data_IF_304394162455
#
_entry.id   IF_304394162455
#
_cell.length_a   1.000
_cell.length_b   1.000
_cell.length_c   1.000
_cell.angle_alpha   90.00
_cell.angle_beta   90.00
_cell.angle_gamma   90.00
#
_symmetry.space_group_name_H-M   'P 1'
#
loop_
_entity.id
_entity.type
_entity.pdbx_description
1 polymer ?
#
# COMPACT_ATOMS: atom_id res chain seq x y z
N UNK A 1 -14.36 26.85 -6.94
CA UNK A 1 -14.47 25.81 -7.67
C UNK A 1 -14.11 24.60 -6.60
N UNK A 2 -14.92 23.67 -7.10
CA UNK A 2 -14.33 22.35 -5.80
C UNK A 2 -12.82 21.53 -6.09
N UNK A 3 -12.41 21.56 -5.19
CA UNK A 3 -11.14 21.08 -5.35
C UNK A 3 -11.15 19.44 -5.35
N UNK A 4 -10.17 18.91 -6.71
CA UNK A 4 -10.42 17.50 -6.37
C UNK A 4 -9.03 16.94 -5.25
N UNK A 5 -9.60 15.87 -4.20
CA UNK A 5 -9.11 15.24 -3.16
C UNK A 5 -8.70 13.66 -3.68
N UNK A 6 -7.50 13.51 -3.49
CA UNK A 6 -7.12 12.23 -2.80
C UNK A 6 -7.38 11.68 -1.66
N UNK A 7 -8.40 10.71 -1.48
CA UNK A 7 -8.02 10.13 0.34
C UNK A 7 -7.00 9.16 0.76
N UNK A 8 -6.48 9.14 1.31
CA UNK A 8 -5.22 7.79 2.08
C UNK A 8 -5.89 7.56 3.32
N UNK A 9 -6.23 5.95 3.15
CA UNK A 9 -7.00 5.58 4.86
C UNK A 9 -5.69 4.77 5.09
N UNK A 10 -4.72 5.23 6.38
CA UNK A 10 -3.78 4.33 6.65
C UNK A 10 -4.37 2.86 7.71
N UNK A 11 -4.26 1.90 7.70
CA UNK A 11 -5.06 0.96 8.55
C UNK A 11 -3.26 0.13 9.41
N UNK A 12 -3.16 0.48 10.40
CA UNK A 12 -2.06 0.29 11.21
C UNK A 12 -1.17 -1.45 11.70
N UNK A 13 -2.52 -1.93 10.59
CA UNK A 13 -2.08 -3.27 11.50
C UNK A 13 -1.81 -4.63 10.63
N UNK A 14 -0.76 -5.19 11.45
CA UNK A 14 -0.66 -6.59 10.33
C UNK A 14 -0.01 -7.56 11.45
N UNK A 15 -0.30 -8.70 10.99
CA UNK A 15 -0.47 -10.03 11.70
C UNK A 15 1.14 -10.64 11.92
N UNK A 16 1.87 -10.27 11.20
CA UNK A 16 3.31 -10.02 11.36
C UNK A 16 4.09 -8.90 11.15
N UNK A 17 5.35 -8.54 12.05
CA UNK A 17 5.75 -6.98 11.60
C UNK A 17 7.12 -7.66 10.32
N UNK A 18 7.00 -7.00 9.22
CA UNK A 18 8.63 -7.64 8.30
C UNK A 18 9.65 -6.91 9.21
N UNK A 19 10.60 -7.60 8.67
CA UNK A 19 11.97 -7.31 9.03
C UNK A 19 12.65 -5.94 8.83
N UNK A 20 12.34 -5.63 7.51
CA UNK A 20 12.23 -4.67 6.61
C UNK A 20 11.44 -3.41 6.99
N UNK A 21 10.38 -3.65 7.52
CA UNK A 21 9.37 -2.29 7.14
C UNK A 21 9.73 -1.33 8.15
N UNK A 22 9.78 -0.05 7.59
CA UNK A 22 10.17 1.14 8.55
C UNK A 22 8.85 2.00 8.59
N UNK A 23 7.55 1.31 8.10
CA UNK A 23 6.28 1.99 7.90
C UNK A 23 5.51 2.09 9.19
N UNK A 24 4.24 2.91 9.83
CA UNK A 24 4.08 2.77 10.90
C UNK A 24 3.01 1.65 11.13
N UNK A 25 3.21 0.55 11.51
CA UNK A 25 3.07 -0.57 11.51
C UNK A 25 3.08 -1.27 13.24
N UNK A 26 1.79 -1.54 13.55
CA UNK A 26 1.63 -2.22 14.46
C UNK A 26 0.93 -4.11 14.46
N UNK A 27 1.80 -5.16 15.47
CA UNK A 27 0.88 -6.25 15.30
C UNK A 27 -0.75 -6.06 16.61
N UNK A 28 -2.02 -6.27 15.84
CA UNK A 28 -3.07 -5.77 17.29
C UNK A 28 -2.74 -6.04 18.42
N UNK A 29 -3.46 -6.05 19.60
CA UNK A 29 -4.15 -7.04 20.49
C UNK A 29 -5.58 -7.10 20.33
N UNK A 30 -6.15 -8.13 21.11
CA UNK A 30 -7.35 -8.03 20.91
C UNK A 30 -8.50 -6.73 21.32
N UNK A 31 -9.10 -6.44 20.41
CA UNK A 31 -10.02 -4.87 20.76
C UNK A 31 -8.83 -3.99 20.15
N UNK A 32 -7.85 -3.75 19.64
CA UNK A 32 -7.24 -2.54 19.06
C UNK A 32 -7.90 -2.06 18.07
N UNK A 33 -8.36 -2.56 16.85
CA UNK A 33 -8.96 -2.62 15.53
C UNK A 33 -10.07 -1.84 16.02
N UNK A 34 -10.85 -2.37 16.71
CA UNK A 34 -12.58 -1.67 16.64
C UNK A 34 -12.51 -0.41 17.60
N UNK A 35 -11.13 -0.34 18.19
CA UNK A 35 -11.20 1.06 19.03
C UNK A 35 -10.93 1.81 18.34
N UNK A 36 -9.75 1.77 17.55
CA UNK A 36 -8.91 1.95 16.38
C UNK A 36 -9.90 2.84 15.01
N UNK A 37 -10.96 1.83 14.87
CA UNK A 37 -12.01 2.32 13.68
C UNK A 37 -12.57 3.30 14.40
N UNK A 38 -12.92 3.03 15.10
CA UNK A 38 -13.93 4.25 16.25
C UNK A 38 -13.40 5.41 15.95
N UNK A 39 -11.89 5.70 16.33
CA UNK A 39 -11.35 6.51 16.23
C UNK A 39 -10.97 7.43 14.83
N UNK A 40 -10.74 6.45 14.12
CA UNK A 40 -11.02 6.50 12.29
C UNK A 40 -12.09 7.39 12.40
N UNK A 41 -13.28 6.78 12.50
CA UNK A 41 -15.10 7.02 12.09
C UNK A 41 -14.57 8.63 12.48
N UNK A 42 -14.50 8.87 13.80
CA UNK A 42 -14.47 10.66 14.28
C UNK A 42 -13.24 11.42 13.46
N UNK A 43 -12.63 10.79 13.54
CA UNK A 43 -11.61 11.34 12.42
C UNK A 43 -12.10 11.82 11.02
N UNK A 44 -12.63 10.62 10.38
CA UNK A 44 -13.67 11.01 9.59
C UNK A 44 -14.81 12.04 8.94
N UNK A 45 -15.53 12.02 10.22
CA UNK A 45 -16.41 13.04 10.36
C UNK A 45 -15.53 14.52 11.11
N UNK A 46 -14.97 14.39 11.09
CA UNK A 46 -14.07 15.92 11.38
C UNK A 46 -13.61 16.75 10.17
N UNK A 47 -13.35 15.96 8.84
CA UNK A 47 -13.35 15.99 7.85
C UNK A 47 -14.68 16.96 6.65
N UNK A 48 -15.80 16.66 7.27
CA UNK A 48 -16.67 16.85 6.54
C UNK A 48 -17.14 18.47 5.74
N UNK A 49 -16.88 19.39 6.49
CA UNK A 49 -16.51 20.84 5.74
C UNK A 49 -15.78 20.70 4.19
N UNK A 50 -14.59 20.11 4.38
CA UNK A 50 -13.75 19.49 3.73
C UNK A 50 -14.14 18.51 2.86
N UNK A 51 -15.04 17.75 2.90
CA UNK A 51 -16.07 16.41 1.85
C UNK A 51 -16.82 17.46 1.19
N UNK A 52 -17.85 18.39 1.52
CA UNK A 52 -19.38 19.09 1.41
C UNK A 52 -18.25 20.18 -0.03
N UNK A 53 -16.73 20.34 0.26
CA UNK A 53 -16.61 21.61 -1.37
C UNK A 53 -15.52 20.74 -1.34
N UNK A 54 -14.98 19.71 -1.87
CA UNK A 54 -14.21 18.44 -2.54
C UNK A 54 -14.53 17.37 -3.24
N UNK A 55 -14.42 17.33 -4.50
CA UNK A 55 -14.48 16.04 -5.45
C UNK A 55 -14.03 15.04 -4.67
N UNK A 56 -14.34 14.18 -4.14
CA UNK A 56 -13.26 12.70 -4.29
C UNK A 56 -12.91 12.12 -5.24
N UNK A 57 -11.60 12.16 -5.70
CA UNK A 57 -11.17 11.15 -7.25
C UNK A 57 -10.97 9.98 -7.12
N UNK A 58 -10.01 9.57 -5.87
CA UNK A 58 -9.20 8.27 -5.35
C UNK A 58 -9.18 8.25 -4.02
N UNK A 59 -9.91 6.92 -3.57
CA UNK A 59 -9.52 6.62 -2.18
C UNK A 59 -8.16 5.10 -2.41
N UNK A 60 -7.57 5.35 -1.29
CA UNK A 60 -6.65 4.42 -1.10
C UNK A 60 -6.61 3.69 0.37
N UNK A 61 -6.81 2.44 0.38
CA UNK A 61 -6.68 1.93 1.86
C UNK A 61 -5.05 1.28 1.67
N UNK A 62 -4.40 1.95 2.80
CA UNK A 62 -3.01 0.83 3.26
C UNK A 62 -2.39 1.29 4.37
N UNK A 63 -1.29 1.06 4.27
CA UNK A 63 -0.61 1.28 5.49
C UNK A 63 0.53 -0.09 5.64
N UNK A 64 -0.29 -0.84 7.06
CA UNK A 64 0.47 -2.19 7.74
C UNK A 64 -0.80 -3.02 7.16
N UNK A 65 -1.66 -3.49 6.88
CA UNK A 65 -1.96 -4.79 5.86
C UNK A 65 -3.54 -4.51 6.13
N UNK A 66 -4.43 -3.65 5.28
CA UNK A 66 -5.52 -3.74 5.46
C UNK A 66 -6.23 -4.72 5.58
N UNK A 67 -6.10 -5.96 4.30
CA UNK A 67 -6.42 -6.99 4.89
C UNK A 67 -6.47 -8.13 5.77
N UNK A 68 -5.85 -7.54 6.32
CA UNK A 68 -5.83 -8.14 7.96
C UNK A 68 -7.48 -8.26 8.59
N UNK A 69 -7.82 -7.30 8.04
CA UNK A 69 -9.19 -6.97 9.19
C UNK A 69 -10.41 -8.27 8.81
N UNK A 70 -11.19 -8.54 9.88
CA UNK A 70 -12.06 -9.75 9.43
C UNK A 70 -13.30 -9.03 8.43
N UNK A 71 -14.18 -9.54 8.05
CA UNK A 71 -15.37 -9.44 7.60
C UNK A 71 -16.05 -7.99 7.59
N UNK A 72 -16.20 -8.08 9.19
CA UNK A 72 -17.39 -6.94 9.96
C UNK A 72 -16.48 -5.59 9.91
N UNK A 73 -15.16 -5.86 10.19
CA UNK A 73 -14.19 -4.77 10.16
C UNK A 73 -14.00 -4.28 9.45
N UNK A 74 -13.84 -5.16 8.25
CA UNK A 74 -13.94 -4.48 6.84
C UNK A 74 -15.22 -3.88 5.93
N UNK A 75 -16.14 -4.58 6.56
CA UNK A 75 -17.47 -3.90 6.03
C UNK A 75 -17.39 -2.12 6.87
N UNK A 76 -17.53 -2.35 8.11
CA UNK A 76 -17.56 -1.16 8.64
C UNK A 76 -16.68 -0.21 8.23
N UNK A 77 -15.74 -0.56 8.12
CA UNK A 77 -14.62 0.42 7.53
C UNK A 77 -14.74 0.71 6.06
N UNK A 78 -15.20 -0.21 5.18
CA UNK A 78 -16.20 0.35 3.76
C UNK A 78 -17.45 1.49 3.67
N UNK A 79 -18.01 1.06 4.65
CA UNK A 79 -19.55 1.97 4.67
C UNK A 79 -19.13 3.37 5.27
N UNK A 80 -18.15 3.30 6.29
CA UNK A 80 -17.82 4.94 6.66
C UNK A 80 -17.11 5.90 5.42
N UNK A 81 -16.62 4.55 4.30
CA UNK A 81 -15.95 5.79 2.97
C UNK A 81 -17.14 5.77 2.06
N UNK A 82 -18.65 4.83 1.94
CA UNK A 82 -19.51 4.94 0.97
C UNK A 82 -19.86 6.11 0.79
N UNK A 83 -20.29 7.43 1.60
CA UNK A 83 -20.52 8.09 1.13
C UNK A 83 -19.72 9.46 0.31
N UNK A 84 -18.88 9.04 0.75
CA UNK A 84 -17.46 9.84 -0.10
C UNK A 84 -17.65 8.91 -1.85
N UNK A 85 -18.18 7.96 -2.26
CA UNK A 85 -17.75 7.31 -3.49
C UNK A 85 -18.01 8.01 -4.15
N UNK A 86 -18.81 8.84 -4.86
CA UNK A 86 -19.47 9.47 -5.46
C UNK A 86 -18.74 9.77 -6.58
N UNK A 87 -18.11 10.28 -6.92
CA UNK A 87 -16.84 10.61 -7.89
C UNK A 87 -15.56 10.04 -8.21
N UNK A 88 -15.09 8.94 -7.37
CA UNK A 88 -14.29 8.32 -7.33
C UNK A 88 -14.27 7.22 -8.38
N UNK A 89 -12.88 7.14 -8.93
CA UNK A 89 -12.30 6.67 -10.34
C UNK A 89 -11.54 5.85 -10.13
N UNK A 90 -10.85 5.39 -9.06
CA UNK A 90 -9.61 4.53 -8.91
C UNK A 90 -10.04 4.45 -7.26
N UNK A 91 -10.76 3.27 -6.60
CA UNK A 91 -10.46 2.46 -5.26
C UNK A 91 -9.48 1.59 -4.96
N UNK A 92 -8.58 1.71 -4.12
CA UNK A 92 -7.75 0.93 -4.25
C UNK A 92 -7.26 0.31 -2.66
N UNK A 93 -7.21 -1.16 -2.51
CA UNK A 93 -7.20 -1.57 -1.41
C UNK A 93 -5.92 -2.17 -1.13
N UNK A 94 -4.87 -2.48 0.05
CA UNK A 94 -3.25 -3.04 0.25
C UNK A 94 -4.06 -4.55 0.84
N UNK A 95 -3.31 -5.43 -0.08
CA UNK A 95 -3.23 -7.01 0.72
C UNK A 95 -2.27 -7.87 0.95
N UNK A 96 -2.10 -8.51 1.95
CA UNK A 96 -0.96 -9.36 1.61
C UNK A 96 -2.03 -11.18 1.74
N UNK A 97 -1.26 -11.77 0.85
CA UNK A 97 -1.65 -13.03 0.07
C UNK A 97 -1.93 -13.82 1.26
N UNK A 98 -1.17 -14.11 2.38
CA UNK A 98 -2.29 -15.25 3.49
C UNK A 98 -3.24 -14.39 4.15
N UNK A 99 -3.85 -13.27 3.26
CA UNK A 99 -5.48 -12.26 4.03
C UNK A 99 -6.25 -12.97 2.98
N UNK A 100 -6.29 -12.72 2.12
CA UNK A 100 -7.20 -12.89 0.99
C UNK A 100 -7.99 -13.89 0.76
N UNK A 101 -9.29 -13.71 0.91
CA UNK A 101 -10.41 -14.85 0.98
C UNK A 101 -11.60 -14.66 -0.44
N UNK A 102 -12.22 -15.43 -0.75
CA UNK A 102 -13.13 -15.08 -1.57
C UNK A 102 -14.19 -14.33 -1.12
N UNK A 103 -14.54 -14.68 0.13
CA UNK A 103 -15.44 -13.62 0.90
C UNK A 103 -15.28 -12.16 1.06
N UNK A 104 -14.17 -11.92 1.18
CA UNK A 104 -13.34 -10.56 1.58
C UNK A 104 -12.99 -9.59 -0.14
N UNK A 105 -12.46 -10.47 -0.83
CA UNK A 105 -12.62 -10.01 -2.34
C UNK A 105 -14.01 -9.99 -2.71
N UNK A 106 -15.06 -10.18 -2.52
CA UNK A 106 -16.02 -10.05 -2.33
C UNK A 106 -16.85 -8.91 -2.30
N UNK A 107 -16.76 -8.84 -0.81
CA UNK A 107 -16.79 -7.38 0.16
C UNK A 107 -16.31 -6.24 -0.17
N UNK A 108 -15.23 -6.27 -0.92
CA UNK A 108 -14.31 -5.42 -1.26
C UNK A 108 -15.12 -4.90 -2.65
N UNK A 109 -15.32 -5.70 -4.17
CA UNK A 109 -16.22 -5.43 -5.13
C UNK A 109 -17.41 -5.33 -4.75
N UNK A 110 -18.38 -5.57 -3.83
CA UNK A 110 -19.56 -4.71 -3.58
C UNK A 110 -20.09 -3.63 -3.18
N UNK A 111 -18.02 -2.91 -2.29
CA UNK A 111 -18.48 -1.83 -2.03
C UNK A 111 -17.15 -0.83 -3.09
N UNK A 112 -17.28 -1.86 -4.62
CA UNK A 112 -15.91 -0.93 -5.19
C UNK A 112 -14.92 -0.53 -5.24
N UNK A 113 -14.42 -1.24 -4.50
CA UNK A 113 -12.65 -1.31 -5.20
C UNK A 113 -12.58 -2.38 -6.11
N UNK A 114 -11.99 -1.03 -7.21
CA UNK A 114 -11.59 -1.86 -8.31
C UNK A 114 -10.49 -1.74 -8.29
N UNK A 115 -8.85 -1.85 -7.38
CA UNK A 115 -7.69 -2.45 -7.33
C UNK A 115 -7.22 -2.83 -6.32
N UNK A 116 -6.62 -3.37 -6.53
CA UNK A 116 -5.58 -4.13 -5.08
C UNK A 116 -4.47 -4.35 -5.50
N UNK A 117 -3.65 -4.09 -4.31
CA UNK A 117 -2.36 -4.15 -4.72
C UNK A 117 -1.64 -5.14 -3.48
N UNK A 118 -1.23 -6.03 -4.17
CA UNK A 118 -0.80 -7.52 -3.23
C UNK A 118 1.01 -7.46 -2.85
N UNK A 119 0.78 -7.68 -1.70
CA UNK A 119 2.66 -7.76 -1.78
C UNK A 119 3.24 -9.22 -1.27
N UNK A 120 3.46 -9.34 -2.63
CA UNK A 120 4.62 -10.42 -2.68
C UNK A 120 6.01 -10.88 -2.79
N UNK A 121 6.26 -9.48 -2.89
CA UNK A 121 7.95 -9.00 -2.25
C UNK A 121 9.33 -9.99 -3.06
N UNK A 122 8.70 -11.25 -3.01
CA UNK A 122 9.93 -12.37 -3.57
C UNK A 122 8.85 -13.70 -3.79
N UNK A 123 9.65 -14.55 -4.82
CA UNK A 123 9.19 -15.71 -4.98
C UNK A 123 10.40 -16.78 -3.95
N UNK A 124 11.40 -16.32 -3.47
CA UNK A 124 12.10 -17.34 -2.77
C UNK A 124 12.31 -17.42 -1.16
N UNK A 125 11.94 -18.85 -0.67
CA UNK A 125 11.28 -19.04 0.55
C UNK A 125 12.50 -18.33 1.66
N UNK A 126 13.83 -18.64 1.21
CA UNK A 126 14.84 -18.31 2.24
C UNK A 126 14.37 -16.75 2.30
N UNK A 127 14.24 -15.81 1.48
CA UNK A 127 14.28 -14.36 1.36
C UNK A 127 13.44 -14.19 2.03
N UNK A 128 11.85 -14.58 1.54
CA UNK A 128 10.13 -14.38 2.37
C UNK A 128 10.90 -15.01 3.75
N UNK A 129 11.97 -15.96 4.80
CA UNK A 129 11.92 -15.87 5.81
C UNK A 129 12.82 -14.78 6.20
N UNK A 130 13.83 -14.35 5.90
CA UNK A 130 14.55 -13.33 5.51
C UNK A 130 13.80 -12.23 6.17
N UNK A 131 13.53 -11.84 5.32
CA UNK A 131 12.15 -10.19 5.29
C UNK A 131 10.96 -10.51 6.58
N UNK A 132 10.78 -11.73 7.23
CA UNK A 132 9.91 -12.08 7.96
C UNK A 132 8.44 -11.80 7.52
N UNK A 133 8.36 -12.87 6.19
CA UNK A 133 6.79 -12.58 5.21
C UNK A 133 6.53 -13.51 5.96
N UNK A 134 5.25 -14.27 5.91
CA UNK A 134 4.88 -15.43 6.57
C UNK A 134 3.75 -15.92 5.41
N UNK A 135 3.96 -15.39 4.23
CA UNK A 135 3.31 -16.27 3.31
C UNK A 135 4.12 -17.28 2.32
N UNK A 136 3.75 -18.15 1.28
CA UNK A 136 4.04 -18.99 0.42
C UNK A 136 3.63 -18.43 -0.94
N UNK A 137 4.80 -19.02 -1.96
CA UNK A 137 4.47 -18.33 -3.52
C UNK A 137 3.17 -19.01 -4.04
N UNK A 138 2.67 -20.52 -3.58
CA UNK A 138 1.62 -20.95 -3.29
C UNK A 138 0.02 -19.90 -3.33
N UNK A 139 0.41 -19.29 -2.04
CA UNK A 139 -0.47 -18.56 -1.49
C UNK A 139 -0.72 -17.35 -2.31
N UNK A 140 0.23 -17.02 -2.99
CA UNK A 140 0.11 -15.41 -3.70
C UNK A 140 -0.77 -15.93 -5.13
N UNK A 141 -0.16 -17.27 -5.70
CA UNK A 141 -1.26 -17.64 -7.31
C UNK A 141 -2.65 -17.96 -6.57
N UNK A 142 -2.80 -18.22 -5.71
CA UNK A 142 -4.54 -18.34 -4.94
C UNK A 142 -4.91 -16.40 -4.89
N UNK A 143 -4.35 -16.14 -3.94
CA UNK A 143 -4.52 -14.89 -4.14
C UNK A 143 -5.38 -13.99 -5.19
N UNK A 144 -4.28 -14.48 -6.23
CA UNK A 144 -4.37 -13.96 -7.58
C UNK A 144 -5.57 -14.25 -8.45
N UNK A 145 -5.61 -15.98 -8.59
CA UNK A 145 -6.67 -16.27 -8.87
C UNK A 145 -8.43 -16.09 -7.96
N UNK A 146 -8.31 -15.47 -6.61
CA UNK A 146 -9.24 -15.06 -6.07
C UNK A 146 -9.58 -13.53 -6.52
N UNK A 147 -8.60 -12.94 -6.75
CA UNK A 147 -9.17 -11.39 -6.86
C UNK A 147 -9.71 -10.98 -8.43
N UNK A 148 -8.89 -11.92 -9.19
CA UNK A 148 -8.95 -11.76 -10.73
C UNK A 148 -10.32 -11.97 -10.92
N UNK A 149 -11.26 -12.81 -10.04
CA UNK A 149 -12.35 -13.28 -10.28
C UNK A 149 -13.64 -12.08 -10.27
N UNK A 150 -12.92 -11.68 -9.42
CA UNK A 150 -13.58 -10.22 -8.88
C UNK A 150 -13.39 -8.21 -9.69
N UNK A 151 -12.03 -8.26 -9.52
CA UNK A 151 -11.56 -7.28 -9.70
C UNK A 151 -10.72 -7.31 -10.37
N UNK A 152 -10.31 -6.24 -11.34
CA UNK A 152 -9.72 -6.55 -13.09
C UNK A 152 -8.31 -5.32 -12.42
N UNK A 153 -7.90 -5.06 -12.06
CA UNK A 153 -6.87 -4.09 -11.76
C UNK A 153 -6.11 -4.43 -10.61
N UNK A 154 -4.96 -5.47 -10.83
CA UNK A 154 -4.09 -6.14 -9.87
C UNK A 154 -2.51 -5.52 -9.73
N UNK A 155 -2.14 -4.84 -8.94
CA UNK A 155 -0.99 -4.56 -8.78
C UNK A 155 0.06 -5.80 -7.43
N UNK A 156 1.00 -6.29 -8.19
CA UNK A 156 2.10 -7.32 -6.88
C UNK A 156 3.28 -6.45 -7.09
N UNK A 157 3.75 -6.44 -5.86
CA UNK A 157 5.04 -5.67 -5.51
C UNK A 157 6.22 -6.80 -5.22
N UNK A 158 7.35 -6.03 -6.06
CA UNK A 158 8.72 -6.87 -6.13
C UNK A 158 9.59 -5.92 -5.14
N UNK A 159 10.12 -6.81 -4.14
CA UNK A 159 11.35 -5.98 -3.95
C UNK A 159 12.62 -6.68 -4.61
N UNK A 160 13.92 -5.62 -4.92
CA UNK A 160 15.14 -6.21 -4.99
C UNK A 160 16.25 -5.35 -4.31
N UNK A 161 17.36 -6.05 -4.91
CA UNK A 161 18.81 -5.03 -3.99
C UNK A 161 18.92 -6.11 -2.49
N UNK A 162 18.33 -7.29 -2.56
CA UNK A 162 18.19 -8.52 -1.17
C UNK A 162 19.31 -8.28 -1.05
N UNK A 163 20.37 -8.96 -1.70
CA UNK A 163 22.01 -9.25 -1.21
C UNK A 163 22.98 -8.83 -2.65
N UNK A 164 24.24 -8.89 -2.55
CA UNK A 164 24.98 -8.72 -3.49
C UNK A 164 25.06 -9.97 -4.42
N UNK A 165 25.53 -9.94 -5.70
CA UNK A 165 25.28 -11.06 -6.65
C UNK A 165 23.95 -11.94 -6.38
N UNK A 166 23.08 -11.87 -5.60
CA UNK A 166 21.72 -12.07 -5.91
C UNK A 166 20.91 -11.83 -6.96
N UNK A 167 20.14 -13.12 -7.63
CA UNK A 167 19.80 -13.01 -9.09
C UNK A 167 17.80 -13.56 -9.00
N UNK A 168 17.98 -13.63 -7.57
CA UNK A 168 16.41 -14.47 -7.06
C UNK A 168 15.26 -13.06 -7.76
N UNK A 169 15.62 -12.19 -7.55
CA UNK A 169 14.44 -11.04 -7.90
C UNK A 169 14.25 -11.11 -9.23
N UNK A 170 14.83 -11.45 -10.41
CA UNK A 170 14.65 -11.63 -11.54
C UNK A 170 13.10 -13.14 -11.76
N UNK A 171 13.72 -14.39 -11.05
CA UNK A 171 13.05 -15.38 -11.10
C UNK A 171 11.52 -14.91 -10.73
N UNK A 172 11.61 -13.73 -9.39
CA UNK A 172 10.45 -13.46 -8.95
C UNK A 172 9.28 -12.72 -9.98
N UNK A 173 10.34 -11.68 -10.85
CA UNK A 173 9.44 -10.92 -11.62
C UNK A 173 9.04 -11.65 -13.32
N UNK A 174 9.85 -13.09 -13.26
CA UNK A 174 9.00 -13.80 -14.40
C UNK A 174 7.97 -14.52 -13.89
N UNK A 175 8.32 -14.73 -12.45
CA UNK A 175 6.71 -15.52 -12.14
C UNK A 175 5.74 -14.30 -12.01
N UNK A 176 5.82 -13.00 -11.45
CA UNK A 176 4.91 -11.92 -11.21
C UNK A 176 4.68 -11.51 -12.92
N UNK A 177 5.41 -11.42 -13.96
CA UNK A 177 4.50 -11.50 -15.61
C UNK A 177 3.62 -12.81 -16.18
N UNK A 178 4.15 -14.18 -15.77
CA UNK A 178 3.37 -15.40 -15.53
C UNK A 178 2.05 -15.07 -15.01
N UNK A 179 1.90 -14.66 -13.75
CA UNK A 179 0.64 -13.83 -13.29
C UNK A 179 -0.17 -12.90 -13.72
N UNK A 180 0.97 -12.49 -14.96
CA UNK A 180 0.16 -10.95 -15.87
C UNK A 180 -0.67 -10.22 -14.97
N UNK A 181 -0.51 -9.86 -13.66
CA UNK A 181 -1.03 -8.42 -13.67
C UNK A 181 -0.85 -6.90 -14.28
N UNK A 182 -1.92 -6.30 -14.31
CA UNK A 182 -1.88 -4.72 -14.91
C UNK A 182 -1.09 -4.09 -14.55
N UNK A 183 -0.74 -4.38 -13.01
CA UNK A 183 0.15 -3.07 -12.42
C UNK A 183 1.91 -4.40 -11.61
N UNK A 184 2.75 -3.34 -11.57
CA UNK A 184 3.96 -3.60 -10.75
C UNK A 184 4.49 -2.74 -10.44
N UNK A 185 4.64 -3.48 -9.05
CA UNK A 185 5.90 -1.77 -8.36
C UNK A 185 6.96 -2.94 -7.98
N UNK A 186 8.17 -2.25 -8.10
CA UNK A 186 9.92 -2.24 -7.88
C UNK A 186 9.92 -1.92 -6.86
N UNK A 187 10.63 -2.20 -5.73
CA UNK A 187 10.92 -1.30 -4.76
C UNK A 187 12.70 -2.15 -4.65
N UNK A 188 13.38 -1.33 -4.34
CA UNK A 188 14.71 -1.25 -3.87
C UNK A 188 14.33 -1.27 -2.61
N UNK A 189 15.71 -2.64 -1.85
CA UNK A 189 15.53 -2.84 0.27
C UNK A 189 16.33 -1.67 0.13
N UNK A 190 15.33 -0.92 1.29
CA UNK A 190 16.37 0.25 1.93
C UNK A 190 16.67 -0.72 3.40
N UNK A 191 17.82 -0.66 3.87
CA UNK A 191 17.77 -1.64 5.23
C UNK A 191 18.44 -0.11 6.02
N UNK A 192 17.25 -0.22 6.78
CA UNK A 192 17.56 0.82 8.30
C UNK A 192 18.14 0.42 9.33
N UNK A 193 19.16 0.99 9.73
CA UNK A 193 19.63 0.69 10.77
C UNK A 193 19.23 0.04 12.47
N UNK A 194 18.15 0.69 12.48
CA UNK A 194 17.16 0.40 13.67
C UNK A 194 16.04 -0.86 13.57
N UNK A 195 16.17 -1.48 12.12
CA UNK A 195 15.45 -2.67 11.77
C UNK A 195 15.88 -3.86 12.47
N UNK A 196 15.16 -4.93 12.32
CA UNK A 196 15.59 -6.25 12.47
C UNK A 196 16.36 -6.87 11.35
N UNK A 197 16.34 -6.36 10.03
CA UNK A 197 16.33 -7.03 8.74
C UNK A 197 18.16 -6.74 8.53
N UNK A 198 18.80 -5.25 9.45
CA UNK A 198 20.10 -4.85 9.65
C UNK A 198 21.07 -5.54 9.95
N UNK A 199 20.36 -6.10 10.96
CA UNK A 199 21.59 -7.27 12.20
C UNK A 199 21.26 -8.42 11.41
N UNK A 200 20.08 -8.91 10.34
CA UNK A 200 20.47 -10.33 9.69
C UNK A 200 21.27 -10.40 8.22
N UNK A 201 21.70 -9.37 7.30
CA UNK A 201 22.36 -9.46 6.97
C UNK A 201 23.83 -9.32 6.70
N UNK A 202 24.35 -9.94 6.04
CA UNK A 202 26.23 -9.61 5.89
C UNK A 202 26.73 -8.43 5.54
N UNK A 203 25.85 -8.38 4.44
CA UNK A 203 26.06 -6.95 3.28
C UNK A 203 24.54 -6.75 2.73
N UNK A 204 25.42 -5.71 2.49
CA UNK A 204 24.25 -4.36 1.84
C UNK A 204 24.69 -4.71 0.01
N UNK A 205 24.01 -4.63 -0.49
CA UNK A 205 23.94 -4.10 -2.13
C UNK A 205 24.65 -2.73 -2.48
N UNK A 206 25.29 -2.49 -3.23
CA UNK A 206 26.46 -1.36 -3.58
C UNK A 206 25.12 -0.47 -4.70
N UNK A 207 25.02 0.63 -4.79
CA UNK A 207 24.90 1.67 -5.53
C UNK A 207 24.70 1.23 -6.98
N UNK A 208 26.05 0.67 -7.34
CA UNK A 208 26.19 0.14 -8.42
C UNK A 208 25.62 -1.13 -9.06
N UNK A 209 25.46 -1.78 -8.23
CA UNK A 209 24.83 -3.44 -8.63
C UNK A 209 23.29 -2.84 -8.46
N UNK A 210 22.87 -2.07 -7.26
CA UNK A 210 21.64 -1.81 -7.31
C UNK A 210 20.77 -0.92 -8.91
N UNK A 211 21.82 -0.26 -9.29
CA UNK A 211 21.23 0.30 -10.42
C UNK A 211 20.88 -0.51 -11.60
N UNK A 212 22.46 -1.50 -11.57
CA UNK A 212 22.11 -2.53 -12.76
C UNK A 212 20.97 -3.55 -12.36
N UNK A 213 20.90 -3.75 -11.34
CA UNK A 213 19.70 -4.65 -11.13
C UNK A 213 18.12 -4.17 -11.70
N UNK A 214 18.07 -2.70 -11.33
CA UNK A 214 17.16 -2.04 -11.71
C UNK A 214 16.86 -1.86 -12.94
N UNK A 215 17.98 -1.83 -13.85
CA UNK A 215 17.82 -1.69 -15.13
C UNK A 215 17.33 -2.97 -16.18
N UNK A 216 18.17 -3.77 -15.62
CA UNK A 216 17.80 -5.46 -15.89
C UNK A 216 15.98 -5.65 -15.97
N UNK A 217 15.43 -4.86 -14.44
CA UNK A 217 14.26 -4.96 -14.25
C UNK A 217 13.32 -4.48 -15.22
N UNK A 218 13.56 -3.17 -15.31
CA UNK A 218 12.98 -2.21 -16.26
C UNK A 218 13.27 -2.79 -18.00
N UNK A 219 14.25 -3.12 -18.12
CA UNK A 219 14.30 -3.63 -19.91
C UNK A 219 13.24 -4.99 -20.13
N UNK A 220 13.65 -5.81 -19.26
CA UNK A 220 12.44 -7.04 -18.97
C UNK A 220 11.03 -6.54 -18.64
N UNK A 221 10.57 -5.63 -17.95
CA UNK A 221 8.92 -5.35 -17.74
C UNK A 221 8.75 -4.62 -19.22
N UNK A 222 9.66 -3.85 -19.68
CA UNK A 222 9.34 -3.15 -21.09
C UNK A 222 9.28 -4.19 -22.25
N UNK A 223 10.03 -4.74 -22.50
CA UNK A 223 9.69 -6.30 -23.05
C UNK A 223 8.61 -7.22 -22.71
N UNK A 224 7.80 -7.31 -21.82
CA UNK A 224 6.81 -7.52 -21.48
C UNK A 224 5.54 -6.54 -21.83
N UNK A 225 5.78 -5.89 -21.78
CA UNK A 225 4.59 -4.53 -22.20
C UNK A 225 4.02 -3.66 -21.10
N UNK A 226 5.22 -3.76 -20.16
CA UNK A 226 4.88 -2.78 -19.01
C UNK A 226 5.44 -1.10 -19.07
N UNK A 227 4.81 -0.43 -19.17
CA UNK A 227 5.27 0.97 -19.43
C UNK A 227 5.74 1.79 -17.52
N UNK A 228 6.94 2.37 -17.53
CA UNK A 228 7.16 3.00 -16.31
C UNK A 228 6.27 4.26 -16.52
N UNK A 229 5.76 4.70 -15.36
CA UNK A 229 5.07 5.86 -15.61
C UNK A 229 5.52 6.70 -14.06
N UNK A 230 6.06 6.15 -13.57
CA UNK A 230 7.36 6.81 -11.97
C UNK A 230 8.05 6.09 -11.59
N UNK A 231 9.09 6.72 -10.64
CA UNK A 231 10.00 5.78 -9.94
C UNK A 231 9.88 4.29 -9.77
N UNK A 232 8.89 3.89 -9.25
CA UNK A 232 9.27 2.32 -9.04
C UNK A 232 7.98 1.85 -9.50
N UNK A 233 7.22 2.48 -10.34
CA UNK A 233 5.70 1.65 -10.80
C UNK A 233 5.87 1.53 -12.34
N UNK A 234 5.13 0.33 -12.98
CA UNK A 234 5.21 -0.03 -14.33
C UNK A 234 3.76 -0.34 -13.99
N UNK A 235 3.40 -0.06 -15.16
CA UNK A 235 1.62 -0.95 -15.48
C UNK A 235 1.54 -0.99 -17.24
N UNK A 236 0.65 -1.88 -17.63
CA UNK A 236 0.02 -1.96 -18.76
C UNK A 236 -0.84 -0.25 -19.06
N UNK A 237 -0.72 0.20 -20.38
CA UNK A 237 -1.41 1.23 -20.44
C UNK A 237 -2.58 1.11 -20.09
N UNK A 238 -2.91 2.53 -19.51
CA UNK A 238 -4.29 2.64 -18.61
C UNK A 238 -4.60 2.22 -17.82
N UNK A 239 -3.52 1.82 -16.93
CA UNK A 239 -3.93 0.48 -15.27
C UNK A 239 -2.66 1.28 -14.18
N UNK A 240 -2.35 3.37 -14.85
CA UNK A 240 -1.16 3.84 -13.91
C UNK A 240 -2.45 3.78 -12.62
N UNK A 241 -1.95 3.79 -11.45
CA UNK A 241 -2.28 4.37 -10.05
C UNK A 241 -2.71 5.42 -10.45
N UNK A 242 -3.50 6.33 -10.18
CA UNK A 242 -4.09 7.28 -10.05
C UNK A 242 -3.85 7.87 -8.83
N UNK A 243 -4.00 7.29 -7.77
CA UNK A 243 -3.81 7.92 -6.40
C UNK A 243 -2.30 8.02 -6.11
N UNK A 244 -1.43 7.33 -6.76
CA UNK A 244 0.13 7.48 -6.83
C UNK A 244 0.50 8.42 -7.75
N UNK A 245 -0.38 8.62 -8.57
CA UNK A 245 0.48 9.71 -9.36
C UNK A 245 -0.15 11.26 -9.12
N UNK A 246 -0.92 11.27 -7.99
CA UNK A 246 -1.55 12.71 -7.29
C UNK A 246 -0.18 13.04 -6.27
N UNK A 247 0.75 11.95 -5.60
CA UNK A 247 1.45 12.58 -5.45
C UNK A 247 2.41 13.20 -5.78
N UNK A 248 3.17 12.58 -6.87
CA UNK A 248 4.15 13.18 -7.79
C UNK A 248 3.78 14.49 -8.48
N UNK A 249 2.33 14.52 -8.91
CA UNK A 249 2.02 16.04 -9.05
C UNK A 249 1.84 16.70 -8.41
N UNK A 250 2.19 16.78 -6.67
CA UNK A 250 1.56 17.79 -5.83
C UNK A 250 0.35 17.72 -5.76
N UNK A 251 -0.64 16.71 -5.47
CA UNK A 251 -2.19 16.93 -5.66
C UNK A 251 -2.62 17.25 -4.31
N UNK A 252 -3.59 17.88 -4.03
CA UNK A 252 -4.76 17.53 -2.60
C UNK A 252 -4.82 16.40 -2.25
N UNK A 253 -3.83 15.86 -1.20
CA UNK A 253 -4.49 14.26 -1.07
C UNK A 253 -4.68 14.27 0.57
N UNK A 254 -5.85 13.99 1.19
CA UNK A 254 -6.16 14.01 2.26
C UNK A 254 -5.54 12.57 3.08
N UNK A 255 -5.03 12.50 3.99
CA UNK A 255 -4.33 11.60 4.62
C UNK A 255 -5.04 11.12 5.82
N UNK A 256 -5.74 10.04 6.66
CA UNK A 256 -6.63 9.63 7.86
C UNK A 256 -6.09 8.56 8.04
N UNK A 257 -6.00 8.56 9.16
CA UNK A 257 -5.19 7.44 10.45
C UNK A 257 -4.08 7.39 11.15
N UNK A 258 -3.24 6.54 11.83
CA UNK A 258 -2.04 6.57 12.80
C UNK A 258 -1.03 6.89 11.81
N UNK A 259 0.13 7.85 11.66
CA UNK A 259 1.07 8.51 10.81
C UNK A 259 0.83 8.86 9.24
N UNK A 260 -0.86 9.00 9.40
CA UNK A 260 -0.64 9.64 8.09
C UNK A 260 -0.61 11.00 7.10
N UNK A 261 0.09 11.20 6.27
CA UNK A 261 0.18 12.28 5.98
C UNK A 261 -0.89 13.08 4.76
N UNK A 262 -0.54 14.19 5.28
CA UNK A 262 -1.58 15.09 3.79
C UNK A 262 -1.02 16.43 3.35
N UNK A 263 -1.29 16.44 2.12
CA UNK A 263 -1.12 17.49 1.55
C UNK A 263 -2.10 18.46 1.15
N UNK A 264 -2.90 19.63 1.64
CA UNK A 264 -3.74 20.57 1.50
C UNK A 264 -3.65 22.00 1.07
N UNK A 265 -3.94 22.24 0.07
CA UNK A 265 -3.51 23.94 -0.26
C UNK A 265 -2.06 24.31 -0.24
N UNK A 266 -1.46 23.27 -0.26
CA UNK A 266 0.77 23.67 -0.18
C UNK A 266 0.63 23.58 1.08
N UNK A 267 -0.01 22.76 1.97
CA UNK A 267 0.33 22.72 3.80
C UNK A 267 0.17 21.56 3.95
N UNK A 268 1.45 20.82 4.14
CA UNK A 268 1.80 19.42 4.50
C UNK A 268 1.64 19.60 6.33
N UNK A 269 0.91 18.48 6.31
CA UNK A 269 0.47 18.10 7.82
C UNK A 269 0.20 16.43 7.99
N UNK A 270 0.48 15.71 9.23
CA UNK A 270 0.44 14.17 9.33
C UNK A 270 0.09 14.07 10.93
N UNK A 271 -0.91 12.91 11.05
CA UNK A 271 -1.14 12.36 12.18
C UNK A 271 0.18 11.76 12.99
N UNK A 272 -0.09 11.79 14.33
CA UNK A 272 0.69 11.45 15.86
C UNK A 272 1.10 9.77 15.11
N UNK A 273 2.23 9.21 14.94
CA UNK A 273 2.59 7.44 15.10
C UNK A 273 2.11 7.07 16.05
N UNK A 274 1.89 7.86 17.58
CA UNK A 274 1.56 7.03 18.72
C UNK A 274 0.18 6.50 18.89
N UNK A 275 -0.54 5.50 19.20
CA UNK A 275 -1.85 4.50 18.99
C UNK A 275 -2.51 4.88 19.90
N UNK A 276 -1.65 5.96 21.11
CA UNK A 276 -2.61 5.93 22.62
C UNK A 276 -3.21 7.69 22.42
N UNK A 277 -2.08 8.60 22.19
CA UNK A 277 -2.40 9.72 21.39
C UNK A 277 -3.68 9.73 20.06
N UNK A 278 -3.52 8.68 19.12
CA UNK A 278 -4.41 8.73 18.47
C UNK A 278 -5.91 8.34 19.11
N UNK A 279 -5.73 7.46 19.47
CA UNK A 279 -7.13 7.34 20.56
C UNK A 279 -7.54 8.20 20.95
N UNK A 280 -6.71 8.82 21.70
CA UNK A 280 -7.02 10.14 22.73
C UNK A 280 -8.00 11.37 21.81
N UNK A 281 -7.63 11.51 20.48
CA UNK A 281 -7.61 12.60 19.64
C UNK A 281 -6.95 13.70 19.29
N UNK A 282 -5.62 13.22 20.39
CA UNK A 282 -4.56 13.82 19.75
C UNK A 282 -4.01 13.68 18.23
N UNK A 283 -4.59 13.92 17.30
CA UNK A 283 -3.91 13.15 16.36
C UNK A 283 -3.01 14.44 15.41
N UNK A 284 -2.88 15.62 15.17
CA UNK A 284 -1.85 16.47 14.40
C UNK A 284 -0.53 16.58 15.09
N UNK A 285 0.84 16.17 14.57
CA UNK A 285 1.97 16.04 14.95
C UNK A 285 2.69 16.93 14.70
N UNK A 286 2.57 17.27 13.13
CA UNK A 286 3.36 18.19 12.47
C UNK A 286 2.42 18.96 11.42
N UNK A 287 3.19 21.07 11.42
CA UNK A 287 2.25 20.84 10.09
C UNK A 287 3.64 21.98 9.63
N UNK A 288 3.60 21.92 8.40
CA UNK A 288 4.03 22.92 7.44
C UNK A 288 3.86 23.55 6.19
N UNK A 289 4.04 24.68 6.09
CA UNK A 289 3.64 25.62 4.67
C UNK A 289 4.67 24.94 3.70
N UNK A 290 4.57 24.80 2.40
CA UNK A 290 5.71 24.44 1.48
C UNK A 290 5.20 26.06 0.74
N UNK A 291 6.86 26.39 0.33
CA UNK A 291 6.80 26.98 -0.57
C UNK A 291 6.34 26.81 -2.12
N UNK A 292 5.52 27.89 -2.77
CA UNK A 292 5.37 27.77 -4.51
C UNK A 292 6.46 27.37 -5.10
#
# INVERSE_FOLDING_TARGET
MMNDLGLYVHIPFCQARCHYCDFVSLCPRPGDIDNYLGALEKELLGFDRLFDRSIIETIYIGGGTPSILNLDQTGRLLEMLQPLRKAVTEFTIEANPESVSDEKVRLWQDHGIDRVSLGMQTSDPLWLKTLGRIHTTEKVAQAVDIIRQRIDCLNIDLIYGLAPGDKTYMKTLEEIIGLRPQHISIYELEVYDHLPLAKMLSERVDSDESFEQFHRLMSRLESAGYQRYEVSNFSLPGFEAKHNQRYWKRQNTLGIGLGAHSLIDNKRFNNTADLTQYLAEERIEHRENLSS
#
